data_IF_582679851432
#
_entry.id   IF_582679851432
#
_cell.length_a   1.000
_cell.length_b   1.000
_cell.length_c   1.000
_cell.angle_alpha   90.00
_cell.angle_beta   90.00
_cell.angle_gamma   90.00
#
_symmetry.space_group_name_H-M   'P 1'
#
loop_
_entity.id
_entity.type
_entity.pdbx_description
1 polymer ?
#
# COMPACT_ATOMS: atom_id res chain seq x y z
N UNK A 1 -9.44 2.19 -4.18
CA UNK A 1 -10.03 2.59 -5.18
C UNK A 1 -9.71 3.47 -5.61
N UNK A 2 -11.25 4.59 -5.18
CA UNK A 2 -10.98 6.45 -5.00
C UNK A 2 -9.70 6.59 -5.20
N UNK A 3 -8.88 6.55 -4.09
CA UNK A 3 -7.26 7.05 -3.82
C UNK A 3 -6.92 6.74 -4.58
N UNK A 4 -6.32 5.79 -5.52
CA UNK A 4 -5.46 5.60 -6.88
C UNK A 4 -5.99 6.48 -7.90
N UNK A 5 -7.26 6.67 -8.27
CA UNK A 5 -8.00 7.41 -9.09
C UNK A 5 -8.01 9.05 -8.61
N UNK A 6 -7.62 9.22 -7.35
CA UNK A 6 -7.52 10.85 -7.29
C UNK A 6 -5.98 10.47 -7.22
N UNK A 7 -4.95 9.81 -7.16
CA UNK A 7 -3.68 10.53 -7.55
C UNK A 7 -3.63 10.66 -8.99
N UNK A 8 -4.46 9.59 -9.41
CA UNK A 8 -4.04 9.66 -11.31
C UNK A 8 -4.39 10.93 -11.43
N UNK A 9 -5.56 11.48 -11.38
CA UNK A 9 -6.23 12.63 -11.91
C UNK A 9 -5.11 13.55 -11.86
N UNK A 10 -5.15 13.80 -10.51
CA UNK A 10 -3.75 15.01 -9.75
C UNK A 10 -2.92 14.92 -10.03
N UNK A 11 -2.32 13.65 -10.49
CA UNK A 11 -0.70 13.58 -11.21
C UNK A 11 -1.12 14.36 -13.18
N UNK A 12 -2.51 14.14 -13.52
CA UNK A 12 -2.73 14.45 -15.15
C UNK A 12 -2.75 16.06 -14.35
N UNK A 13 -2.99 17.05 -14.03
CA UNK A 13 -2.89 18.49 -13.57
C UNK A 13 -1.29 18.74 -12.99
N UNK A 14 -0.66 17.88 -13.51
CA UNK A 14 0.67 18.63 -13.83
C UNK A 14 1.12 18.91 -11.85
N UNK A 15 0.83 18.24 -10.81
CA UNK A 15 1.34 18.27 -9.31
C UNK A 15 2.78 17.80 -9.51
N UNK A 16 3.36 18.22 -9.05
CA UNK A 16 4.79 17.76 -8.50
C UNK A 16 5.06 16.38 -7.47
N UNK A 17 3.85 16.73 -6.56
CA UNK A 17 3.81 16.25 -5.42
C UNK A 17 2.62 15.83 -5.04
N UNK A 18 2.52 15.01 -4.74
CA UNK A 18 1.31 14.47 -3.65
C UNK A 18 1.18 13.95 -2.66
N UNK A 19 0.78 14.38 -1.56
CA UNK A 19 0.75 13.39 -0.19
C UNK A 19 -0.57 13.20 -0.27
N UNK A 20 -0.37 11.75 0.36
CA UNK A 20 -1.17 10.63 0.99
C UNK A 20 -0.88 10.69 2.51
N UNK A 21 -2.30 11.76 3.23
CA UNK A 21 -2.20 10.97 4.59
C UNK A 21 -3.06 10.14 5.02
N UNK A 22 -2.83 9.10 5.85
CA UNK A 22 -3.52 8.31 6.83
C UNK A 22 -3.61 8.67 8.13
N UNK A 23 -5.03 8.30 8.55
CA UNK A 23 -5.55 8.41 9.86
C UNK A 23 -5.62 6.93 10.70
N UNK A 24 -4.91 7.11 11.65
CA UNK A 24 -4.72 5.93 12.78
C UNK A 24 -3.56 5.09 12.31
N UNK A 25 -3.40 3.74 12.92
CA UNK A 25 -2.50 2.11 12.83
C UNK A 25 -3.37 1.18 12.50
N UNK A 26 -3.25 0.68 11.31
CA UNK A 26 -3.79 -0.24 11.07
C UNK A 26 -3.68 -0.91 9.20
N UNK A 27 -4.45 -1.87 8.89
CA UNK A 27 -4.03 -2.48 7.10
C UNK A 27 -3.80 -1.22 6.18
N UNK A 28 -4.87 0.01 6.36
CA UNK A 28 -4.43 0.94 5.57
C UNK A 28 -3.51 1.85 5.27
N UNK A 29 -2.38 1.39 6.30
CA UNK A 29 -0.61 2.32 5.82
C UNK A 29 -0.04 1.56 5.21
N UNK A 30 -0.46 0.08 5.59
CA UNK A 30 0.43 -0.65 4.02
C UNK A 30 -0.58 -0.38 2.89
N UNK A 31 -1.66 -0.59 2.85
CA UNK A 31 -1.74 -0.13 1.39
C UNK A 31 -1.50 1.38 0.31
N UNK A 32 -1.52 2.32 1.66
CA UNK A 32 -0.52 3.52 1.19
C UNK A 32 0.56 3.52 0.88
N UNK A 33 1.02 2.50 1.35
CA UNK A 33 3.02 2.37 1.37
C UNK A 33 2.69 1.69 -0.54
N UNK A 34 2.20 0.62 -0.35
CA UNK A 34 2.06 0.34 -1.98
C UNK A 34 1.57 1.30 -3.55
N UNK A 35 0.91 2.71 -2.75
CA UNK A 35 0.55 3.23 -3.72
C UNK A 35 1.62 4.42 -4.10
N UNK A 36 2.40 4.78 -3.01
CA UNK A 36 3.10 6.25 -2.43
C UNK A 36 4.55 5.42 -3.30
N UNK A 37 5.33 6.48 -3.85
CA UNK A 37 6.84 6.47 -3.87
C UNK A 37 7.56 6.53 -3.15
N UNK A 38 7.29 7.07 -2.09
CA UNK A 38 7.62 7.41 -0.67
C UNK A 38 7.24 7.10 0.64
N UNK A 39 7.48 6.71 1.20
CA UNK A 39 6.89 6.20 2.85
C UNK A 39 7.33 6.74 3.88
N UNK A 40 6.53 7.78 4.00
CA UNK A 40 7.10 9.12 5.52
C UNK A 40 6.53 8.19 6.71
N UNK A 41 7.17 7.56 7.61
CA UNK A 41 6.72 7.17 8.72
C UNK A 41 6.51 8.23 9.98
N UNK A 42 5.99 8.38 10.40
CA UNK A 42 5.99 9.82 11.07
C UNK A 42 5.68 9.35 12.73
N UNK A 43 7.02 9.50 13.78
CA UNK A 43 6.85 9.08 14.56
C UNK A 43 6.39 10.49 15.61
N UNK A 44 5.80 10.06 17.07
CA UNK A 44 6.15 11.23 18.30
C UNK A 44 6.28 10.57 19.29
N UNK A 45 7.69 11.32 20.38
CA UNK A 45 7.75 11.04 21.65
C UNK A 45 6.74 10.74 22.67
N UNK A 46 6.97 9.77 23.52
CA UNK A 46 6.03 9.56 24.35
C UNK A 46 4.56 8.80 23.93
N UNK A 47 4.50 8.02 22.88
CA UNK A 47 3.48 7.03 22.60
C UNK A 47 4.37 5.92 23.03
N UNK A 48 3.74 5.25 24.00
CA UNK A 48 4.14 4.10 24.42
C UNK A 48 4.03 2.51 23.13
N UNK A 49 2.81 3.09 22.51
CA UNK A 49 2.87 2.47 21.22
C UNK A 49 3.75 2.45 19.62
N UNK A 50 4.61 3.35 20.07
CA UNK A 50 5.38 3.48 19.14
C UNK A 50 6.31 2.35 18.74
N UNK A 51 6.77 1.75 19.81
CA UNK A 51 7.99 0.45 19.68
C UNK A 51 6.95 -0.51 18.71
N UNK A 52 5.58 -0.21 19.79
CA UNK A 52 4.82 -1.74 18.87
C UNK A 52 4.49 -1.47 17.41
N UNK A 53 4.31 -0.21 16.96
CA UNK A 53 3.56 0.17 15.62
C UNK A 53 5.14 -0.34 14.56
N UNK A 54 6.29 -0.58 15.42
CA UNK A 54 7.72 -0.63 14.28
C UNK A 54 7.79 -2.16 14.56
N UNK A 55 6.85 -3.15 15.45
CA UNK A 55 7.29 -4.08 15.05
C UNK A 55 6.24 -4.94 14.42
N UNK A 56 5.16 -4.06 13.58
CA UNK A 56 4.08 -4.57 13.16
C UNK A 56 4.42 -4.26 11.78
N UNK A 57 5.65 -4.60 10.64
CA UNK A 57 5.96 -4.32 9.80
C UNK A 57 6.30 -2.81 9.07
N UNK A 58 5.84 -1.91 9.70
CA UNK A 58 6.04 -0.91 9.40
C UNK A 58 7.88 0.01 8.95
N UNK A 59 8.47 -1.36 9.77
CA UNK A 59 9.46 -1.02 9.29
C UNK A 59 10.16 -1.24 8.04
N UNK A 60 9.42 -2.10 7.05
CA UNK A 60 9.60 -2.78 5.77
C UNK A 60 9.46 -1.95 4.85
N UNK A 61 8.28 -0.95 5.53
CA UNK A 61 7.29 0.24 4.35
C UNK A 61 7.84 1.51 4.44
N UNK A 62 9.11 1.68 5.28
CA UNK A 62 9.78 3.17 5.44
C UNK A 62 10.44 3.44 4.63
N UNK A 63 10.66 4.44 3.60
CA UNK A 63 11.71 5.27 3.32
C UNK A 63 12.65 5.80 3.93
N UNK A 64 11.69 6.65 4.88
CA UNK A 64 12.00 8.13 5.60
C UNK A 64 11.50 7.83 7.19
N UNK A 65 12.46 7.74 7.86
CA UNK A 65 11.80 8.11 9.60
C UNK A 65 11.69 9.63 9.80
N UNK A 66 10.56 9.96 10.46
CA UNK A 66 10.44 11.64 10.98
C UNK A 66 10.14 11.54 12.36
N UNK A 67 10.93 11.71 13.37
CA UNK A 67 10.53 12.28 14.46
C UNK A 67 10.24 13.60 14.87
N UNK A 68 8.60 13.72 15.03
CA UNK A 68 8.34 14.75 15.07
C UNK A 68 7.92 15.45 16.77
N UNK A 69 7.97 16.66 16.68
CA UNK A 69 7.57 17.04 18.41
C UNK A 69 8.98 16.56 18.85
N UNK A 70 10.10 17.00 18.30
CA UNK A 70 11.58 16.73 18.66
C UNK A 70 11.86 17.82 20.12
N UNK A 71 11.20 18.25 20.24
CA UNK A 71 11.43 19.02 21.21
C UNK A 71 10.95 18.96 22.76
N UNK A 72 9.81 17.78 22.28
CA UNK A 72 9.62 17.06 23.64
C UNK A 72 10.84 15.99 24.30
N UNK A 73 10.63 15.90 25.64
CA UNK A 73 11.49 14.91 26.21
C UNK A 73 11.14 13.52 25.52
N UNK A 74 12.05 12.74 25.58
CA UNK A 74 12.24 11.12 25.09
C UNK A 74 12.59 11.24 23.57
N UNK A 75 12.27 12.47 22.32
CA UNK A 75 12.74 12.29 21.18
C UNK A 75 14.07 11.94 20.59
N UNK A 76 14.91 11.73 21.31
CA UNK A 76 16.63 11.26 21.83
C UNK A 76 16.23 9.78 22.03
N UNK A 77 15.68 9.53 22.68
CA UNK A 77 15.26 7.85 23.14
C UNK A 77 14.58 7.58 21.83
N UNK A 78 13.61 7.67 21.33
CA UNK A 78 13.01 7.69 19.79
C UNK A 78 13.41 7.53 18.86
N UNK A 79 14.49 8.49 18.61
CA UNK A 79 15.40 8.44 17.09
C UNK A 79 16.68 6.77 17.65
N UNK A 80 16.79 6.64 18.86
CA UNK A 80 17.99 5.55 19.25
C UNK A 80 17.36 4.44 19.05
N UNK A 81 16.07 4.52 19.69
CA UNK A 81 15.12 2.94 18.97
C UNK A 81 14.85 2.43 17.60
N UNK A 82 14.48 3.72 16.81
CA UNK A 82 14.43 3.48 15.44
C UNK A 82 15.48 2.99 14.55
N UNK A 83 17.24 4.33 15.03
CA UNK A 83 18.57 3.75 14.46
C UNK A 83 19.08 1.89 14.60
N UNK A 84 18.49 1.87 16.14
CA UNK A 84 18.90 0.12 16.68
C UNK A 84 18.16 -0.80 15.93
N UNK A 85 17.12 -0.51 15.60
CA UNK A 85 16.05 -1.24 14.84
C UNK A 85 16.59 -1.62 13.48
N UNK A 86 17.04 -0.35 12.69
CA UNK A 86 17.40 -0.59 11.54
C UNK A 86 18.73 -0.93 11.74
N UNK A 87 19.59 -1.15 12.22
CA UNK A 87 20.97 -1.65 12.17
C UNK A 87 20.75 -3.14 12.61
N UNK A 88 19.75 -3.63 13.11
CA UNK A 88 19.06 -5.10 13.51
C UNK A 88 18.71 -5.69 12.03
N UNK A 89 18.24 -4.87 11.27
CA UNK A 89 17.66 -5.42 10.41
C UNK A 89 18.67 -5.75 9.17
N UNK A 90 18.17 -6.23 8.24
CA UNK A 90 18.71 -6.59 6.86
C UNK A 90 19.74 -5.52 6.37
N UNK A 91 20.26 -5.50 5.47
CA UNK A 91 20.94 -4.41 4.77
C UNK A 91 20.75 -3.89 3.32
N UNK A 92 19.80 -3.10 3.61
CA UNK A 92 18.95 -2.85 2.60
C UNK A 92 19.66 -1.97 1.21
N UNK A 93 19.60 -1.75 0.01
CA UNK A 93 19.78 -0.67 -1.03
C UNK A 93 19.78 0.07 -0.38
N UNK A 94 18.79 1.05 -0.18
CA UNK A 94 18.18 1.83 0.45
C UNK A 94 18.32 2.11 2.40
N UNK A 95 18.96 2.78 2.81
CA UNK A 95 19.01 2.89 4.18
C UNK A 95 18.39 3.89 4.30
N UNK A 96 16.57 3.92 5.52
CA UNK A 96 16.05 4.99 5.25
C UNK A 96 16.65 6.31 6.35
N UNK A 97 16.50 7.48 6.06
CA UNK A 97 17.34 8.26 7.13
C UNK A 97 16.10 8.43 8.27
N UNK A 98 16.82 9.07 9.31
CA UNK A 98 15.97 9.27 10.17
C UNK A 98 16.16 10.73 10.69
N UNK A 99 15.04 11.50 10.63
CA UNK A 99 14.67 13.20 10.25
C UNK A 99 13.87 13.36 11.67
N UNK A 100 14.30 14.76 12.65
CA UNK A 100 14.10 14.80 13.57
C UNK A 100 13.08 16.43 13.32
N UNK A 101 11.63 16.80 13.54
CA UNK A 101 11.27 18.11 13.31
C UNK A 101 10.59 18.17 14.39
N UNK A 102 10.36 19.58 14.60
CA UNK A 102 9.22 20.25 15.12
C UNK A 102 8.32 21.20 14.23
N UNK A 103 7.08 20.18 13.84
CA UNK A 103 6.67 20.59 12.21
C UNK A 103 5.38 21.96 12.70
N UNK A 104 5.60 21.86 14.08
CA UNK A 104 4.18 23.48 14.44
C UNK A 104 5.35 24.66 14.23
N UNK A 105 6.59 24.68 13.94
CA UNK A 105 7.89 26.10 14.09
C UNK A 105 8.12 25.96 12.70
N UNK A 106 7.80 24.75 12.19
CA UNK A 106 8.82 25.14 10.69
C UNK A 106 9.60 24.40 11.07
N UNK A 107 10.46 23.75 12.13
CA UNK A 107 11.74 23.45 11.95
C UNK A 107 12.04 21.92 11.65
N UNK A 108 13.10 21.76 10.67
CA UNK A 108 13.00 20.36 10.01
C UNK A 108 12.44 19.98 8.72
N UNK A 109 11.38 20.59 8.53
CA UNK A 109 10.85 20.59 7.14
C UNK A 109 11.40 20.59 5.99
N UNK A 110 12.68 20.88 6.24
CA UNK A 110 13.67 21.20 4.50
C UNK A 110 14.60 20.27 4.53
N UNK A 111 14.67 19.59 5.81
CA UNK A 111 15.59 18.29 6.14
C UNK A 111 14.70 17.01 5.79
N UNK A 112 13.24 16.68 6.17
CA UNK A 112 12.58 15.94 5.57
C UNK A 112 12.41 15.87 4.12
N UNK A 113 11.66 17.20 3.05
CA UNK A 113 11.66 17.51 2.18
C UNK A 113 13.60 17.50 1.16
N UNK A 114 14.36 17.55 1.95
CA UNK A 114 15.47 16.90 1.18
C UNK A 114 16.19 15.50 1.43
N UNK A 115 15.50 14.77 2.14
CA UNK A 115 15.30 13.11 2.24
C UNK A 115 14.45 12.63 1.10
N UNK A 116 13.14 12.94 1.08
CA UNK A 116 12.63 12.79 -0.04
C UNK A 116 13.07 12.79 -1.09
N UNK A 117 13.48 14.11 -1.79
CA UNK A 117 13.87 14.29 -2.99
C UNK A 117 15.69 13.17 -3.00
N UNK A 118 16.62 12.97 -2.18
CA UNK A 118 17.47 11.68 -1.89
C UNK A 118 16.80 10.70 -2.52
N UNK A 119 15.40 9.96 -1.52
CA UNK A 119 15.28 9.08 -2.23
C UNK A 119 14.54 8.51 -3.52
N UNK A 120 13.75 9.72 -4.02
CA UNK A 120 13.35 9.77 -5.46
C UNK A 120 14.89 9.86 -6.11
N UNK A 121 15.98 10.63 -5.81
CA UNK A 121 17.00 10.24 -6.81
C UNK A 121 17.60 8.97 -7.00
N UNK A 122 17.36 8.13 -5.48
CA UNK A 122 18.14 7.03 -5.53
C UNK A 122 17.33 5.98 -6.63
N UNK A 123 15.95 5.83 -6.14
CA UNK A 123 14.86 5.48 -7.04
C UNK A 123 14.90 5.13 -8.62
N UNK A 124 15.53 6.75 -9.53
CA UNK A 124 15.71 6.96 -10.45
C UNK A 124 17.08 6.12 -11.25
N UNK A 125 17.71 6.79 -9.86
CA UNK A 125 19.31 5.97 -10.33
C UNK A 125 19.39 4.21 -10.53
N UNK A 126 18.91 3.70 -9.48
CA UNK A 126 18.43 2.37 -9.57
C UNK A 126 17.79 1.82 -10.57
N UNK A 127 16.67 2.35 -11.31
CA UNK A 127 15.67 2.02 -11.94
C UNK A 127 14.71 1.44 -11.03
N UNK A 128 14.06 1.29 -9.83
CA UNK A 128 13.81 1.00 -8.66
C UNK A 128 12.20 1.85 -9.22
N UNK A 129 12.16 2.95 -9.43
CA UNK A 129 11.18 3.89 -9.69
C UNK A 129 9.82 3.49 -10.71
N UNK A 130 11.01 2.44 -12.11
CA UNK A 130 9.97 2.52 -12.77
C UNK A 130 9.78 0.83 -12.72
N UNK A 131 10.27 0.44 -11.88
CA UNK A 131 9.98 -1.22 -11.64
C UNK A 131 8.71 -1.10 -10.45
N UNK A 132 8.85 0.07 -9.51
CA UNK A 132 7.46 -0.19 -8.42
C UNK A 132 6.27 0.37 -9.69
N UNK A 133 6.49 1.12 -10.35
CA UNK A 133 5.22 1.76 -11.22
C UNK A 133 4.89 0.71 -11.77
N UNK A 134 5.57 -0.14 -12.57
CA UNK A 134 5.14 -1.24 -13.39
C UNK A 134 4.40 -2.29 -12.73
N UNK A 135 4.52 -2.48 -10.85
CA UNK A 135 3.88 -3.58 -10.30
C UNK A 135 2.47 -2.72 -10.57
N UNK A 136 2.47 -1.75 -9.63
CA UNK A 136 1.68 -0.73 -9.13
C UNK A 136 0.65 -0.63 -10.32
N UNK A 137 0.93 -0.29 -11.30
CA UNK A 137 -0.01 -0.70 -12.61
C UNK A 137 -0.42 -1.61 -13.14
N UNK A 138 0.22 -3.19 -12.74
CA UNK A 138 -0.36 -4.13 -13.11
C UNK A 138 -1.22 -4.48 -11.85
N UNK A 139 -0.81 -4.16 -10.30
CA UNK A 139 -1.94 -4.33 -9.45
C UNK A 139 -3.13 -3.71 -9.81
N UNK A 140 -3.44 -1.80 -10.01
CA UNK A 140 -4.38 -1.46 -10.48
C UNK A 140 -5.00 -1.81 -11.56
N UNK A 141 -4.57 -2.41 -12.71
CA UNK A 141 -5.45 -3.05 -13.79
C UNK A 141 -6.17 -4.29 -13.38
N UNK A 142 -5.42 -5.35 -12.75
CA UNK A 142 -6.23 -6.65 -11.89
C UNK A 142 -6.97 -6.27 -11.11
N UNK A 143 -6.83 -5.13 -10.17
CA UNK A 143 -8.02 -4.65 -9.07
C UNK A 143 -9.47 -3.82 -10.27
N UNK A 144 -8.92 -3.14 -11.40
CA UNK A 144 -10.49 -2.72 -11.97
C UNK A 144 -11.19 -3.81 -12.82
N UNK A 145 -9.99 -5.17 -13.14
CA UNK A 145 -10.69 -6.51 -13.76
C UNK A 145 -11.41 -7.39 -12.62
N UNK A 146 -11.05 -7.24 -11.41
CA UNK A 146 -11.50 -7.76 -10.43
C UNK A 146 -12.67 -7.25 -9.89
N UNK A 147 -12.90 -5.72 -10.39
CA UNK A 147 -13.98 -5.26 -9.66
C UNK A 147 -15.51 -5.19 -10.46
N UNK A 148 -14.97 -5.07 -11.87
CA UNK A 148 -15.77 -5.50 -12.76
C UNK A 148 -16.53 -6.38 -12.93
N UNK A 149 -15.79 -8.23 -12.55
CA UNK A 149 -15.70 -9.20 -12.52
C UNK A 149 -16.82 -9.68 -11.27
N UNK A 150 -16.76 -8.75 -10.11
CA UNK A 150 -17.68 -8.82 -8.97
C UNK A 150 -18.96 -8.32 -9.49
N UNK A 151 -18.63 -6.98 -9.95
CA UNK A 151 -20.20 -6.34 -10.02
C UNK A 151 -21.27 -6.94 -11.11
N UNK A 152 -20.50 -7.91 -12.04
CA UNK A 152 -21.09 -8.37 -13.24
C UNK A 152 -21.52 -9.91 -12.87
N UNK A 153 -20.83 -10.38 -12.03
CA UNK A 153 -21.33 -11.77 -11.19
C UNK A 153 -22.67 -11.53 -10.32
N UNK A 154 -22.54 -10.18 -9.49
CA UNK A 154 -23.64 -9.92 -8.66
C UNK A 154 -24.87 -9.75 -9.96
N UNK A 155 -24.49 -8.63 -10.92
CA UNK A 155 -25.56 -8.87 -11.40
C UNK A 155 -26.43 -9.88 -12.17
N UNK A 156 -25.55 -10.90 -12.19
CA UNK A 156 -25.86 -12.14 -12.81
C UNK A 156 -26.92 -12.59 -11.89
N UNK A 157 -26.01 -12.72 -10.90
CA UNK A 157 -26.98 -13.57 -9.61
C UNK A 157 -28.26 -12.49 -8.85
N UNK A 158 -28.36 -11.77 -9.26
CA UNK A 158 -29.82 -10.58 -8.77
C UNK A 158 -30.43 -10.78 -9.96
N UNK A 159 -29.91 -10.90 -11.35
CA UNK A 159 -31.38 -10.79 -12.53
C UNK A 159 -31.82 -12.52 -12.72
N UNK A 160 -30.97 -13.59 -12.61
CA UNK A 160 -31.09 -14.99 -12.64
C UNK A 160 -31.87 -15.79 -11.10
N UNK A 161 -33.23 -15.92 -10.87
CA UNK A 161 -33.63 -16.48 -9.91
C UNK A 161 -33.10 -18.26 -9.72
N UNK A 162 -32.74 -18.46 -11.63
CA UNK A 162 -32.46 -20.10 -11.26
C UNK A 162 -30.94 -20.50 -10.45
N UNK A 163 -30.16 -19.29 -10.95
CA UNK A 163 -28.86 -19.16 -10.72
C UNK A 163 -28.74 -19.27 -9.25
N UNK A 164 -29.62 -18.16 -8.67
CA UNK A 164 -29.93 -17.80 -7.20
C UNK A 164 -30.25 -18.84 -6.19
N UNK A 165 -31.10 -19.86 -6.77
CA UNK A 165 -32.07 -20.58 -6.62
C UNK A 165 -31.22 -21.96 -5.93
N UNK A 166 -30.60 -22.33 -6.84
CA UNK A 166 -28.98 -23.09 -7.24
C UNK A 166 -28.68 -22.91 -6.00
N UNK A 167 -27.85 -21.68 -6.17
CA UNK A 167 -26.83 -21.28 -4.96
C UNK A 167 -27.49 -21.46 -3.55
N UNK A 168 -28.65 -21.29 -3.48
CA UNK A 168 -29.63 -21.35 -1.99
C UNK A 168 -29.35 -22.60 -1.74
N UNK A 169 -29.86 -23.95 -2.77
CA UNK A 169 -30.29 -25.28 -2.54
C UNK A 169 -29.17 -26.04 -2.32
N UNK A 170 -27.94 -25.86 -2.71
CA UNK A 170 -27.07 -26.61 -3.14
C UNK A 170 -25.52 -26.43 -2.20
N UNK A 171 -25.54 -24.61 -1.74
CA UNK A 171 -24.92 -24.45 -0.82
C UNK A 171 -23.51 -24.33 -1.54
N UNK A 172 -23.21 -24.50 -2.53
CA UNK A 172 -21.70 -25.15 -3.16
C UNK A 172 -21.49 -23.59 -4.05
N UNK A 173 -20.90 -22.70 -3.42
CA UNK A 173 -20.33 -20.89 -4.26
C UNK A 173 -19.75 -21.26 -5.81
N UNK A 174 -18.74 -22.58 -5.37
CA UNK A 174 -18.02 -22.79 -6.40
C UNK A 174 -18.99 -22.88 -8.07
N UNK A 175 -20.04 -23.66 -7.70
CA UNK A 175 -20.76 -24.62 -8.71
C UNK A 175 -21.36 -22.91 -9.45
N UNK A 176 -21.68 -22.40 -8.44
CA UNK A 176 -22.22 -21.09 -9.58
C UNK A 176 -21.01 -20.38 -9.77
N UNK A 177 -20.37 -19.88 -9.41
CA UNK A 177 -19.20 -19.16 -9.66
C UNK A 177 -18.57 -20.13 -11.19
N UNK A 178 -18.50 -21.52 -11.32
CA UNK A 178 -18.23 -21.65 -12.40
C UNK A 178 -19.45 -21.77 -13.39
N UNK A 179 -20.63 -22.03 -13.24
CA UNK A 179 -21.39 -21.53 -14.26
C UNK A 179 -21.22 -20.35 -14.74
N UNK A 180 -20.94 -19.14 -13.83
CA UNK A 180 -20.89 -17.65 -14.40
C UNK A 180 -19.78 -17.62 -15.09
N UNK A 181 -18.92 -18.11 -15.15
CA UNK A 181 -17.52 -18.02 -15.99
C UNK A 181 -18.24 -18.66 -16.95
N UNK A 182 -18.48 -20.13 -17.22
CA UNK A 182 -18.86 -20.70 -18.31
C UNK A 182 -19.44 -20.10 -19.61
N UNK A 183 -20.76 -19.10 -18.88
CA UNK A 183 -21.58 -18.53 -19.78
C UNK A 183 -20.99 -17.01 -20.63
N UNK A 184 -19.19 -17.19 -20.43
CA UNK A 184 -18.54 -16.14 -20.16
C UNK A 184 -17.58 -16.52 -21.51
N UNK A 185 -17.22 -18.27 -21.84
CA UNK A 185 -16.07 -18.81 -21.73
C UNK A 185 -14.78 -18.82 -21.52
N UNK A 186 -14.97 -18.68 -19.67
CA UNK A 186 -14.30 -18.78 -19.16
C UNK A 186 -14.42 -20.09 -18.23
N UNK A 187 -13.43 -20.24 -16.99
CA UNK A 187 -13.28 -21.62 -15.78
C UNK A 187 -12.34 -20.82 -14.58
N UNK A 188 -12.73 -21.39 -13.43
CA UNK A 188 -12.22 -21.33 -12.62
C UNK A 188 -10.50 -22.78 -12.97
N UNK A 189 -10.98 -23.54 -13.24
CA UNK A 189 -10.06 -24.57 -13.63
C UNK A 189 -8.87 -24.15 -14.55
N UNK A 190 -7.76 -24.19 -14.15
CA UNK A 190 -6.75 -23.97 -15.23
C UNK A 190 -6.30 -24.60 -16.18
N UNK A 191 -6.26 -24.06 -17.70
CA UNK A 191 -6.17 -24.82 -18.70
C UNK A 191 -5.07 -26.45 -18.52
N UNK A 192 -4.33 -25.94 -18.15
CA UNK A 192 -2.86 -27.51 -17.45
C UNK A 192 -3.85 -28.56 -16.87
N UNK A 193 -4.78 -27.93 -16.10
CA UNK A 193 -5.80 -29.02 -15.15
C UNK A 193 -6.56 -29.94 -15.58
N UNK A 194 -6.93 -29.41 -17.00
CA UNK A 194 -8.40 -29.63 -18.33
C UNK A 194 -7.94 -31.08 -18.79
N UNK A 195 -6.50 -31.41 -18.75
CA UNK A 195 -5.57 -32.72 -20.17
C UNK A 195 -5.72 -33.99 -19.14
N UNK A 196 -6.07 -33.87 -17.76
CA UNK A 196 -5.79 -35.46 -17.31
C UNK A 196 -7.24 -35.76 -16.68
N UNK A 197 -7.89 -36.41 -18.09
CA UNK A 197 -9.23 -36.50 -17.35
C UNK A 197 -9.84 -37.97 -18.75
#
# INVERSE_FOLDING_TARGET
MATREAISLIGAFGFQYVILETVGVGQSELEVAAIADTTLVVLTPGLGDGVQMIKAGIMEIADVFVVNKADLPGAQKTVQEVRSMLNMGPRLPWKPPIVTTVAAKGEGVEAVFAAIEQHRAHLERTGEARSRAEVRLKDEAADLVGEWARAEARRLLDSDPGLAGRLLRDRIPYAAAEEILERRGDSLVPEAARTDG
#
